data_IF_695742152624
#
_entry.id   IF_695742152624
#
_cell.length_a   1.000
_cell.length_b   1.000
_cell.length_c   1.000
_cell.angle_alpha   90.00
_cell.angle_beta   90.00
_cell.angle_gamma   90.00
#
_symmetry.space_group_name_H-M   'P 1'
#
loop_
_entity.id
_entity.type
_entity.pdbx_description
1 polymer ?
#
# COMPACT_ATOMS: atom_id res chain seq x y z
N UNK A 1 20.78 10.70 35.36
CA UNK A 1 21.74 10.76 34.24
C UNK A 1 22.80 9.91 33.21
N UNK A 2 22.62 9.09 31.98
CA UNK A 2 23.72 8.56 32.07
C UNK A 2 25.35 9.32 31.93
N UNK A 3 26.52 8.52 32.77
CA UNK A 3 27.52 9.15 32.83
C UNK A 3 28.50 9.62 31.67
N UNK A 4 27.63 8.96 29.90
CA UNK A 4 28.49 9.24 28.52
C UNK A 4 27.79 10.13 28.07
N UNK A 5 25.95 10.20 28.20
CA UNK A 5 25.48 11.12 27.88
C UNK A 5 24.19 11.38 28.54
N UNK A 6 24.62 13.05 28.86
CA UNK A 6 23.41 13.82 29.11
C UNK A 6 22.27 14.48 28.36
N UNK A 7 22.32 14.29 26.98
CA UNK A 7 22.15 15.31 25.99
C UNK A 7 20.16 14.84 25.47
N UNK A 8 20.63 13.74 25.45
CA UNK A 8 19.27 12.79 24.89
C UNK A 8 18.34 12.28 25.70
N UNK A 9 17.45 12.43 25.02
CA UNK A 9 16.15 11.50 26.23
C UNK A 9 16.52 9.98 26.38
N UNK A 10 16.01 9.52 27.69
CA UNK A 10 16.14 8.26 27.65
C UNK A 10 14.83 7.30 28.31
N UNK A 11 14.53 6.72 27.81
CA UNK A 11 12.67 6.01 28.06
C UNK A 11 13.54 4.36 28.48
N UNK A 12 13.09 4.27 29.63
CA UNK A 12 12.69 2.67 30.33
C UNK A 12 13.32 1.57 29.62
N UNK A 13 11.86 1.49 28.85
CA UNK A 13 11.91 0.78 28.03
C UNK A 13 10.34 0.89 26.64
N UNK A 14 10.23 -0.12 25.66
CA UNK A 14 10.22 0.89 24.41
C UNK A 14 8.48 1.70 24.38
N UNK A 15 7.78 0.95 25.12
CA UNK A 15 6.08 1.05 25.19
C UNK A 15 5.84 1.52 27.24
N UNK A 16 6.76 2.75 27.23
CA UNK A 16 6.82 3.07 28.69
C UNK A 16 5.22 4.19 28.57
N UNK A 17 5.22 3.89 30.11
CA UNK A 17 4.20 5.11 30.14
C UNK A 17 4.17 6.72 29.91
N UNK A 18 5.67 6.77 30.15
CA UNK A 18 5.87 8.16 29.63
C UNK A 18 5.85 8.47 28.01
N UNK A 19 5.63 7.37 27.04
CA UNK A 19 5.51 7.94 25.75
C UNK A 19 4.10 7.90 25.49
N UNK A 20 3.53 6.27 25.91
CA UNK A 20 2.22 5.75 25.51
C UNK A 20 1.01 6.01 26.69
N UNK A 21 1.19 7.21 27.60
CA UNK A 21 0.43 7.40 28.36
C UNK A 21 -1.14 7.41 28.18
N UNK A 22 -2.02 6.85 28.32
CA UNK A 22 -3.52 6.35 27.27
C UNK A 22 -4.41 6.24 29.06
N UNK A 23 -5.70 6.36 28.31
CA UNK A 23 -6.61 5.98 29.58
C UNK A 23 -7.65 4.71 29.15
N UNK A 24 -6.85 3.67 28.01
CA UNK A 24 -7.54 2.39 27.78
C UNK A 24 -6.87 1.39 28.47
N UNK A 25 -5.92 1.61 28.84
CA UNK A 25 -5.02 0.28 30.01
C UNK A 25 -4.00 -0.52 28.41
N UNK A 26 -3.08 -0.95 29.21
CA UNK A 26 -2.59 -1.75 28.23
C UNK A 26 -1.32 -0.39 28.42
N UNK A 27 0.11 -1.28 27.47
CA UNK A 27 1.60 -0.62 27.15
C UNK A 27 1.60 -0.21 26.12
N UNK A 28 1.27 0.10 24.33
CA UNK A 28 1.73 0.33 24.01
C UNK A 28 2.16 -1.08 22.60
N UNK A 29 2.01 -2.46 23.36
CA UNK A 29 2.38 -3.36 22.66
C UNK A 29 1.61 -3.93 21.42
N UNK A 30 1.42 -3.59 20.05
CA UNK A 30 0.90 -4.18 19.08
C UNK A 30 -0.49 -2.90 19.10
N UNK A 31 -1.81 -3.71 18.12
CA UNK A 31 -1.67 -4.93 17.36
C UNK A 31 -0.58 -5.08 16.37
N UNK A 32 -0.73 -6.40 16.10
CA UNK A 32 0.16 -7.39 14.95
C UNK A 32 -0.60 -7.82 13.89
N UNK A 33 -2.05 -8.23 14.16
CA UNK A 33 -2.81 -8.86 13.53
C UNK A 33 -3.35 -8.26 12.52
N UNK A 34 -3.81 -8.31 11.22
CA UNK A 34 -4.96 -7.32 10.35
C UNK A 34 -6.04 -6.92 11.26
N UNK A 35 -6.41 -5.51 10.48
CA UNK A 35 -7.63 -5.14 12.15
C UNK A 35 -8.67 -4.21 10.45
N UNK A 36 -9.77 -3.95 11.02
CA UNK A 36 -10.23 -3.44 10.24
C UNK A 36 -9.78 -1.93 10.09
N UNK A 37 -9.79 -1.79 8.88
CA UNK A 37 -9.35 -0.33 8.07
C UNK A 37 -10.31 1.33 8.63
N UNK A 38 -11.42 0.84 9.04
CA UNK A 38 -11.83 2.03 9.63
C UNK A 38 -11.66 2.40 11.92
N UNK A 39 -11.10 1.07 12.02
CA UNK A 39 -10.61 1.07 13.39
C UNK A 39 -9.39 2.08 13.61
N UNK A 40 -8.46 2.50 12.61
CA UNK A 40 -7.06 3.09 12.33
C UNK A 40 -7.63 4.44 12.34
N UNK A 41 -8.70 5.08 12.40
CA UNK A 41 -9.48 6.53 12.34
C UNK A 41 -10.32 6.40 13.21
N UNK A 42 -11.11 5.44 13.58
CA UNK A 42 -12.19 5.68 14.56
C UNK A 42 -12.11 5.90 16.37
N UNK A 43 -10.58 5.16 16.19
CA UNK A 43 -10.02 4.40 17.80
C UNK A 43 -9.51 5.10 17.64
N UNK A 44 -9.30 5.65 18.65
CA UNK A 44 -7.72 6.31 19.62
C UNK A 44 -7.41 5.07 20.19
N UNK A 45 -5.76 5.03 20.16
CA UNK A 45 -5.26 3.72 20.59
C UNK A 45 -4.16 4.62 21.83
N UNK A 46 -3.05 4.20 21.53
CA UNK A 46 -1.43 5.08 22.50
C UNK A 46 -0.85 6.33 21.24
N UNK A 47 -1.13 6.99 22.33
CA UNK A 47 -0.34 8.59 21.59
C UNK A 47 1.01 8.37 20.88
N UNK A 48 2.17 7.48 21.80
CA UNK A 48 3.02 7.18 21.48
C UNK A 48 2.81 5.60 20.68
N UNK A 49 2.75 4.83 19.85
CA UNK A 49 2.15 3.81 19.47
C UNK A 49 4.07 3.16 19.12
N UNK A 50 4.66 2.36 20.17
CA UNK A 50 6.12 2.18 19.50
C UNK A 50 6.16 1.06 18.83
N UNK A 51 4.90 0.29 18.93
CA UNK A 51 5.52 -0.74 17.99
C UNK A 51 3.82 -1.46 17.36
N UNK A 52 3.43 -1.16 16.33
CA UNK A 52 2.19 -1.16 15.77
C UNK A 52 2.17 -2.62 14.17
N UNK A 53 2.34 -3.23 13.84
CA UNK A 53 2.12 -3.99 12.63
C UNK A 53 0.69 -4.21 11.92
N UNK A 54 0.29 -5.06 11.18
CA UNK A 54 -0.20 -5.82 10.25
C UNK A 54 -0.01 -7.04 10.14
N UNK A 55 -0.56 -7.55 8.47
CA UNK A 55 0.10 -8.95 7.91
C UNK A 55 0.74 -8.29 6.96
N UNK A 56 1.65 -9.36 6.29
CA UNK A 56 2.70 -8.88 5.73
C UNK A 56 3.45 -10.27 4.46
N UNK A 57 2.19 -11.19 4.33
CA UNK A 57 3.11 -12.17 3.45
C UNK A 57 3.04 -11.57 1.77
N UNK A 58 4.61 -12.26 1.37
CA UNK A 58 4.62 -11.30 -0.32
C UNK A 58 3.91 -12.05 -1.16
N UNK A 59 3.98 -12.00 -2.19
CA UNK A 59 3.10 -13.06 -3.24
C UNK A 59 3.85 -13.91 -3.71
N UNK A 60 3.36 -14.65 -5.00
CA UNK A 60 3.52 -16.33 -5.21
C UNK A 60 5.21 -16.13 -5.42
N UNK A 61 5.99 -15.16 -6.10
CA UNK A 61 7.44 -15.59 -6.31
C UNK A 61 7.85 -15.47 -5.15
N UNK A 62 7.84 -14.81 -4.07
CA UNK A 62 8.54 -14.45 -2.60
C UNK A 62 7.81 -16.12 -2.29
N UNK A 63 6.78 -16.46 -1.81
CA UNK A 63 6.47 -18.06 -1.40
C UNK A 63 7.06 -18.87 -2.01
N UNK A 64 7.31 -18.96 -3.35
CA UNK A 64 8.01 -20.22 -3.94
C UNK A 64 9.65 -20.28 -3.62
N UNK A 65 10.30 -19.16 -3.16
CA UNK A 65 11.42 -19.81 -2.76
C UNK A 65 11.75 -20.19 -1.99
N UNK A 66 10.77 -20.41 -0.64
CA UNK A 66 11.36 -21.01 0.55
C UNK A 66 10.01 -22.06 0.73
N UNK A 67 8.83 -22.15 0.83
CA UNK A 67 7.81 -22.95 0.44
C UNK A 67 7.84 -24.22 -0.55
N UNK A 68 8.27 -25.30 0.04
CA UNK A 68 7.84 -26.81 -0.69
C UNK A 68 6.74 -26.65 -1.79
N UNK A 69 6.54 -27.33 -2.83
CA UNK A 69 5.88 -27.14 -3.71
C UNK A 69 4.49 -27.86 -3.32
N UNK A 70 4.56 -28.78 -2.63
CA UNK A 70 3.81 -29.45 -1.67
C UNK A 70 2.58 -29.07 -1.22
N UNK A 71 3.74 -27.31 -0.52
CA UNK A 71 2.82 -26.47 0.42
C UNK A 71 2.48 -25.09 0.11
N UNK A 72 2.52 -24.64 -1.19
CA UNK A 72 2.27 -24.24 -2.27
C UNK A 72 0.09 -24.02 -2.08
N UNK A 73 0.05 -24.64 -1.55
CA UNK A 73 -1.62 -24.26 -0.68
C UNK A 73 -1.77 -22.59 0.19
N UNK A 74 -2.71 -22.17 -0.37
CA UNK A 74 -3.23 -20.80 0.26
C UNK A 74 -3.85 -21.01 1.57
N UNK A 75 -3.60 -20.34 2.83
CA UNK A 75 -4.84 -20.46 3.94
C UNK A 75 -6.23 -20.33 3.33
N UNK A 76 -6.45 -21.51 4.13
CA UNK A 76 -7.97 -21.46 3.96
C UNK A 76 -9.01 -20.98 5.68
N UNK A 77 -9.76 -19.58 5.18
CA UNK A 77 -11.16 -18.88 6.36
C UNK A 77 -12.09 -20.45 6.73
N UNK A 78 -12.01 -20.51 7.92
CA UNK A 78 -12.69 -21.38 8.62
C UNK A 78 -13.65 -20.69 9.25
N UNK A 79 -13.95 -19.32 9.22
CA UNK A 79 -15.20 -18.26 9.40
C UNK A 79 -15.04 -17.38 10.67
N UNK A 80 -15.92 -16.70 11.61
CA UNK A 80 -15.73 -15.71 12.08
C UNK A 80 -15.24 -16.19 13.59
N UNK A 81 -15.88 -17.47 14.33
CA UNK A 81 -15.53 -18.20 15.37
C UNK A 81 -14.74 -19.48 15.64
N UNK A 82 -14.39 -19.53 14.49
CA UNK A 82 -13.05 -20.30 15.06
C UNK A 82 -11.88 -20.08 15.39
N UNK A 83 -11.14 -20.81 15.96
CA UNK A 83 -9.97 -20.79 16.52
C UNK A 83 -9.29 -21.74 16.15
N UNK A 84 -8.21 -21.91 15.44
CA UNK A 84 -7.63 -20.37 14.70
C UNK A 84 -8.60 -20.02 13.63
N UNK A 85 -8.32 -18.85 13.14
CA UNK A 85 -9.44 -18.24 12.02
C UNK A 85 -8.91 -18.70 11.14
N UNK A 86 -8.32 -19.77 10.48
CA UNK A 86 -7.54 -20.09 9.47
C UNK A 86 -7.10 -21.59 9.36
N UNK A 87 -7.61 -22.47 8.44
CA UNK A 87 -6.52 -23.54 8.38
C UNK A 87 -4.99 -23.47 7.73
N UNK A 88 -3.75 -23.87 7.68
CA UNK A 88 -2.94 -23.71 7.40
C UNK A 88 -1.57 -24.67 7.59
N UNK A 89 -1.28 -25.54 6.81
CA UNK A 89 -0.30 -26.38 7.28
C UNK A 89 0.77 -26.20 7.97
N UNK A 90 1.73 -27.33 8.76
CA UNK A 90 2.79 -27.04 9.21
C UNK A 90 4.28 -26.02 9.04
N UNK A 91 4.22 -26.00 7.50
CA UNK A 91 5.47 -25.22 7.21
C UNK A 91 4.89 -23.43 7.27
N UNK A 92 3.56 -23.13 7.08
CA UNK A 92 2.89 -21.92 7.00
C UNK A 92 3.20 -21.63 8.93
N UNK A 93 2.66 -22.66 9.33
CA UNK A 93 3.17 -22.28 11.31
C UNK A 93 4.53 -22.27 11.28
N UNK A 94 5.30 -23.02 10.45
CA UNK A 94 6.66 -23.01 11.22
C UNK A 94 7.03 -21.08 10.26
N UNK A 95 7.01 -21.38 9.32
CA UNK A 95 7.14 -19.86 8.58
C UNK A 95 6.43 -18.47 9.90
N UNK A 96 5.89 -18.64 10.38
CA UNK A 96 4.98 -17.57 11.56
C UNK A 96 3.93 -16.90 11.22
N UNK A 97 3.39 -17.56 10.00
CA UNK A 97 1.92 -16.71 9.24
C UNK A 97 1.12 -16.13 10.01
N UNK A 98 0.65 -15.20 9.30
CA UNK A 98 0.00 -14.55 10.43
C UNK A 98 -1.62 -14.20 9.29
N UNK A 99 -2.78 -14.79 9.95
CA UNK A 99 -4.27 -15.07 9.89
C UNK A 99 -4.56 -13.66 9.03
N UNK A 100 -5.32 -13.82 7.18
CA UNK A 100 -5.93 -12.99 6.76
C UNK A 100 -7.54 -12.56 7.03
N UNK A 101 -7.71 -13.70 7.56
CA UNK A 101 -8.96 -13.79 8.34
C UNK A 101 -10.23 -13.53 7.18
N UNK A 102 -11.39 -13.30 7.55
CA UNK A 102 -12.15 -12.87 6.31
C UNK A 102 -11.75 -11.30 5.21
N UNK A 103 -10.42 -10.58 5.52
CA UNK A 103 -10.26 -9.26 4.52
C UNK A 103 -10.35 -9.70 3.58
N UNK A 104 -9.76 -10.95 2.83
CA UNK A 104 -9.19 -11.63 1.25
C UNK A 104 -10.66 -11.28 0.76
N UNK A 105 -11.48 -12.07 1.22
CA UNK A 105 -12.90 -11.93 1.13
C UNK A 105 -14.30 -11.39 -0.15
N UNK A 106 -13.78 -9.60 0.23
CA UNK A 106 -14.08 -8.97 -0.44
C UNK A 106 -14.13 -8.78 -1.70
N UNK A 107 -12.77 -9.52 -2.00
CA UNK A 107 -11.94 -9.51 -3.16
C UNK A 107 -12.45 -10.65 -3.99
N UNK A 108 -13.12 -11.76 -3.02
CA UNK A 108 -13.54 -13.13 -3.85
C UNK A 108 -12.26 -14.22 -3.20
N UNK A 109 -12.74 -15.12 -2.46
CA UNK A 109 -12.13 -16.21 -1.83
C UNK A 109 -10.63 -16.63 -2.77
N UNK A 110 -9.56 -17.04 -2.12
CA UNK A 110 -8.15 -16.88 -3.20
C UNK A 110 -9.09 -18.71 -3.70
N UNK A 111 -8.30 -18.91 -5.12
CA UNK A 111 -8.80 -20.31 -5.11
C UNK A 111 -7.30 -21.14 -5.33
N UNK A 112 -6.12 -20.00 -5.83
CA UNK A 112 -5.14 -20.83 -5.55
C UNK A 112 -3.61 -19.72 -5.01
N UNK A 113 -2.04 -20.14 -4.72
CA UNK A 113 -1.64 -19.16 -3.95
C UNK A 113 -1.26 -18.47 -4.70
N UNK A 114 -1.49 -18.04 -6.22
CA UNK A 114 -1.19 -17.03 -7.03
C UNK A 114 -2.40 -15.82 -6.56
N UNK A 115 -3.19 -16.50 -6.43
CA UNK A 115 -4.78 -15.38 -6.24
C UNK A 115 -4.48 -14.89 -4.44
N UNK A 116 -4.40 -16.03 -4.05
CA UNK A 116 -3.68 -15.42 -2.43
C UNK A 116 -3.15 -14.12 -2.52
N UNK A 117 -1.51 -14.61 -3.43
CA UNK A 117 -0.50 -13.87 -3.24
C UNK A 117 -0.91 -12.66 -4.00
N UNK A 118 -1.82 -12.35 -4.71
CA UNK A 118 -2.70 -11.19 -5.58
C UNK A 118 -3.01 -10.16 -4.18
N UNK A 119 -4.20 -11.02 -3.86
CA UNK A 119 -5.27 -10.46 -2.80
C UNK A 119 -4.66 -9.85 -1.72
N UNK A 120 -3.82 -10.90 -1.18
CA UNK A 120 -2.76 -10.24 -0.02
C UNK A 120 -2.12 -8.95 -0.45
N UNK A 121 -1.09 -9.27 -1.49
CA UNK A 121 -0.58 -7.26 -1.91
C UNK A 121 -1.64 -6.13 -1.40
N UNK A 122 -2.53 -6.70 -1.97
CA UNK A 122 -4.08 -5.58 -2.08
C UNK A 122 -4.14 -5.16 -0.35
N UNK A 123 -4.57 -6.08 0.41
CA UNK A 123 -4.76 -6.07 1.24
C UNK A 123 -3.82 -5.25 2.09
N UNK A 124 -2.19 -5.96 2.18
CA UNK A 124 -1.49 -5.27 2.82
C UNK A 124 -0.83 -3.89 2.49
N UNK A 125 -1.30 -3.60 1.30
CA UNK A 125 -1.08 -1.88 0.82
C UNK A 125 -2.11 -0.97 1.43
N UNK A 126 -3.25 -1.92 1.82
CA UNK A 126 -4.53 -0.48 2.31
C UNK A 126 -3.89 -0.48 3.49
N UNK A 127 -4.24 -2.18 4.09
CA UNK A 127 -3.55 -2.00 5.50
C UNK A 127 -2.44 -0.85 6.31
N UNK A 128 -1.60 -0.92 5.81
CA UNK A 128 -0.45 0.03 6.07
C UNK A 128 -0.53 1.87 5.58
N UNK A 129 -1.19 1.65 4.28
CA UNK A 129 -1.21 2.99 3.93
C UNK A 129 -3.08 3.40 5.15
N UNK A 130 -3.81 2.74 5.70
CA UNK A 130 -4.79 3.14 6.68
C UNK A 130 -4.05 3.34 8.07
N UNK A 131 -3.34 2.93 8.71
CA UNK A 131 -2.76 2.79 9.25
C UNK A 131 -2.11 4.02 9.14
N UNK A 132 -1.05 4.44 8.15
CA UNK A 132 -0.28 5.59 8.89
C UNK A 132 -1.40 6.94 8.79
N UNK A 133 -2.50 6.98 7.58
CA UNK A 133 -3.00 8.32 7.52
C UNK A 133 -3.94 7.97 8.54
N UNK A 134 -4.55 7.18 9.31
CA UNK A 134 -5.44 7.12 10.58
C UNK A 134 -4.35 7.89 11.79
N UNK A 135 -3.16 7.29 11.77
CA UNK A 135 -2.31 8.16 12.76
C UNK A 135 -2.17 9.79 12.29
N UNK A 136 -1.78 9.86 10.85
CA UNK A 136 -1.74 11.33 10.63
C UNK A 136 -3.27 12.29 10.83
N UNK A 137 -3.86 11.56 10.82
CA UNK A 137 -5.56 12.04 10.54
C UNK A 137 -5.72 13.21 12.09
N UNK A 138 -5.14 12.02 13.36
CA UNK A 138 -5.18 12.80 14.61
C UNK A 138 -3.80 12.86 15.25
N UNK A 139 -3.31 13.63 14.17
CA UNK A 139 -1.99 13.96 14.53
C UNK A 139 -1.85 15.06 15.65
N UNK A 140 -1.35 15.26 16.80
CA UNK A 140 -1.35 15.87 17.96
C UNK A 140 -2.40 16.15 18.45
N UNK A 141 -3.87 15.44 17.76
CA UNK A 141 -4.81 15.64 18.73
C UNK A 141 -4.71 14.05 19.93
N UNK A 142 -4.34 12.97 19.13
CA UNK A 142 -4.46 11.50 19.46
C UNK A 142 -3.09 11.13 19.30
N UNK A 143 -2.50 11.05 18.74
CA UNK A 143 -1.39 10.64 18.29
C UNK A 143 -0.08 11.65 18.28
N UNK A 144 1.47 11.30 18.74
CA UNK A 144 2.22 11.98 18.34
C UNK A 144 3.32 11.30 17.73
N UNK A 145 3.17 9.69 17.44
CA UNK A 145 3.88 9.22 16.26
C UNK A 145 3.65 7.52 16.63
N UNK A 146 4.02 6.98 15.60
CA UNK A 146 3.84 5.50 15.48
C UNK A 146 5.02 5.04 14.92
N UNK A 147 5.53 3.68 15.17
CA UNK A 147 6.61 2.84 14.75
C UNK A 147 6.42 1.54 13.94
N UNK A 148 6.45 1.34 12.69
CA UNK A 148 5.79 -0.12 12.42
C UNK A 148 6.52 -1.58 12.63
N UNK A 149 5.79 -2.36 13.35
CA UNK A 149 6.65 -3.73 13.37
C UNK A 149 6.31 -4.51 12.29
N UNK A 150 7.07 -4.78 11.03
CA UNK A 150 7.94 -4.22 11.23
C UNK A 150 8.61 -3.97 9.81
N UNK A 151 9.99 -3.75 9.68
CA UNK A 151 10.42 -3.48 8.08
C UNK A 151 10.59 -4.46 7.45
N UNK A 152 11.71 -5.60 8.47
CA UNK A 152 11.85 -6.90 7.83
C UNK A 152 11.95 -8.11 8.65
N UNK A 153 11.63 -9.20 8.18
CA UNK A 153 11.83 -10.52 9.15
C UNK A 153 13.36 -10.73 8.97
N UNK A 154 13.97 -11.66 10.47
CA UNK A 154 15.32 -12.14 10.03
C UNK A 154 15.70 -13.17 9.52
N UNK A 155 14.18 -13.54 9.12
CA UNK A 155 14.53 -14.87 8.25
C UNK A 155 13.66 -15.29 7.46
N UNK A 156 13.00 -16.32 6.46
CA UNK A 156 11.94 -16.47 5.82
C UNK A 156 10.55 -16.61 6.09
N UNK A 157 10.10 -15.57 7.09
CA UNK A 157 8.99 -15.39 7.66
C UNK A 157 7.87 -14.94 7.03
N UNK A 158 6.48 -15.04 7.83
CA UNK A 158 5.24 -14.44 6.80
C UNK A 158 4.65 -13.50 7.51
N UNK A 159 5.15 -13.12 8.53
CA UNK A 159 4.81 -12.14 9.09
C UNK A 159 4.70 -9.99 8.57
N UNK A 160 4.37 -9.23 8.83
CA UNK A 160 4.21 -7.87 8.44
C UNK A 160 5.80 -7.78 8.47
N UNK A 161 6.13 -7.38 6.95
CA UNK A 161 7.54 -6.44 6.79
C UNK A 161 7.18 -6.04 5.01
N UNK A 162 8.14 -5.19 5.06
CA UNK A 162 7.99 -4.40 3.86
C UNK A 162 9.01 -4.82 2.67
N UNK A 163 9.68 -6.16 3.01
CA UNK A 163 10.41 -6.50 1.86
C UNK A 163 10.90 -8.04 2.49
N UNK A 164 10.85 -8.81 1.97
CA UNK A 164 11.59 -10.19 2.67
C UNK A 164 12.81 -10.45 2.17
N UNK A 165 13.26 -11.59 3.18
CA UNK A 165 14.42 -12.02 3.63
C UNK A 165 15.44 -12.29 2.32
N UNK A 166 15.07 -11.99 1.11
CA UNK A 166 16.04 -11.66 0.30
C UNK A 166 15.97 -10.62 -1.05
N UNK A 167 15.42 -9.64 -0.04
CA UNK A 167 15.05 -8.19 -0.43
C UNK A 167 14.51 -7.72 -1.38
N UNK A 168 13.47 -8.74 -1.21
CA UNK A 168 12.21 -8.95 -2.60
C UNK A 168 10.93 -7.62 -1.76
N UNK A 169 10.92 -6.13 -2.37
CA UNK A 169 9.77 -5.05 -1.02
C UNK A 169 8.43 -5.89 -1.89
N UNK A 170 7.29 -5.88 -0.71
CA UNK A 170 5.78 -6.07 -1.20
C UNK A 170 5.56 -5.13 -1.37
N UNK A 171 4.29 -4.73 -1.41
CA UNK A 171 3.05 -4.09 -1.11
C UNK A 171 2.59 -3.50 -0.10
N UNK A 172 3.38 -4.13 1.22
CA UNK A 172 2.96 -3.03 2.45
C UNK A 172 4.11 -1.74 2.34
N UNK A 173 5.50 -1.70 1.82
CA UNK A 173 5.92 -0.86 1.41
C UNK A 173 5.64 0.01 0.54
N UNK A 174 4.85 0.24 -0.25
CA UNK A 174 4.43 1.15 -0.99
C UNK A 174 3.29 1.99 -0.65
N UNK A 175 2.04 0.92 0.25
CA UNK A 175 1.08 1.42 1.31
C UNK A 175 1.74 2.47 2.33
N UNK A 176 2.78 1.89 3.13
CA UNK A 176 3.22 2.46 4.00
C UNK A 176 3.95 4.21 3.54
N UNK A 177 4.39 4.13 2.55
CA UNK A 177 5.07 4.68 1.60
C UNK A 177 4.25 6.28 1.68
N UNK A 178 2.93 5.49 0.61
CA UNK A 178 1.82 7.10 0.50
C UNK A 178 1.42 7.04 1.85
N UNK A 179 1.24 6.36 2.58
CA UNK A 179 0.43 7.35 3.86
C UNK A 179 1.26 7.69 4.33
N UNK A 180 2.55 7.64 4.50
CA UNK A 180 3.53 8.57 5.30
C UNK A 180 4.38 9.54 4.52
N UNK A 181 3.61 10.62 3.40
CA UNK A 181 3.91 11.12 2.53
C UNK A 181 4.08 12.79 3.41
N UNK A 182 5.09 13.04 3.20
CA UNK A 182 5.30 14.48 4.09
C UNK A 182 4.25 15.76 3.72
N UNK A 183 3.67 15.76 2.74
CA UNK A 183 2.33 16.63 2.35
C UNK A 183 1.76 15.37 1.26
N UNK A 184 0.62 15.29 2.08
CA UNK A 184 -0.31 13.72 1.98
C UNK A 184 -1.89 14.08 1.57
N UNK A 185 -2.53 13.86 0.63
CA UNK A 185 -3.90 13.82 0.21
C UNK A 185 -4.60 12.70 1.01
N UNK A 186 -5.35 12.56 1.78
CA UNK A 186 -6.26 11.45 1.98
C UNK A 186 -7.79 11.50 1.96
N UNK A 187 -7.99 10.37 2.19
CA UNK A 187 -9.79 10.01 2.38
C UNK A 187 -9.68 9.02 3.57
N UNK A 188 -10.43 9.92 4.49
CA UNK A 188 -10.97 9.17 5.53
C UNK A 188 -12.36 8.21 5.43
N UNK A 189 -12.01 6.95 5.81
CA UNK A 189 -13.57 5.87 5.04
C UNK A 189 -14.43 6.12 6.16
N UNK A 190 -14.27 6.42 7.03
CA UNK A 190 -15.57 6.49 8.13
C UNK A 190 -16.49 7.02 7.85
N UNK A 191 -16.01 8.54 7.61
CA UNK A 191 -17.22 9.65 6.79
C UNK A 191 -17.03 10.46 5.80
N UNK A 192 -16.09 9.52 5.00
CA UNK A 192 -15.90 10.38 3.38
C UNK A 192 -15.47 11.67 3.47
N UNK A 193 -14.78 12.36 4.69
CA UNK A 193 -13.92 13.79 4.51
C UNK A 193 -12.75 13.29 3.77
N UNK A 194 -12.37 13.96 2.87
CA UNK A 194 -11.42 14.52 1.81
C UNK A 194 -10.42 15.28 2.91
N UNK A 195 -9.21 14.96 3.21
CA UNK A 195 -8.01 15.66 4.09
C UNK A 195 -6.78 15.92 3.58
N UNK A 196 -6.31 16.64 4.01
CA UNK A 196 -4.87 16.91 3.78
C UNK A 196 -3.98 16.92 5.03
N UNK A 197 -3.03 16.06 5.32
CA UNK A 197 -1.88 16.60 6.14
C UNK A 197 -0.48 17.18 5.53
N UNK A 198 0.18 18.34 6.13
CA UNK A 198 1.40 18.89 6.22
C UNK A 198 2.27 18.16 7.62
N UNK A 199 3.20 17.27 7.01
CA UNK A 199 4.39 16.66 8.25
C UNK A 199 5.78 17.95 7.82
N UNK A 200 5.44 19.09 6.91
CA UNK A 200 6.82 19.60 6.59
C UNK A 200 6.23 21.22 7.75
N UNK A 201 7.93 21.90 7.43
CA UNK A 201 7.79 22.64 8.82
C UNK A 201 7.56 24.53 7.62
N UNK A 202 6.88 24.12 6.70
CA UNK A 202 6.39 25.19 6.07
C UNK A 202 4.71 25.19 5.73
N UNK A 203 3.85 26.18 5.52
CA UNK A 203 2.64 26.57 5.00
C UNK A 203 2.71 26.56 3.50
N UNK A 204 1.87 25.55 2.98
CA UNK A 204 1.88 24.89 1.84
C UNK A 204 0.51 26.26 0.78
N UNK A 205 0.54 26.47 0.13
CA UNK A 205 -0.56 27.42 -0.46
C UNK A 205 -0.96 27.37 -1.69
N UNK A 206 -1.88 28.13 -2.05
CA UNK A 206 -2.26 28.25 -3.80
C UNK A 206 -2.34 26.51 -4.39
N UNK A 207 -2.53 25.61 -3.46
CA UNK A 207 -3.14 24.22 -3.75
C UNK A 207 -4.25 24.03 -4.18
N UNK A 208 -4.20 23.42 -5.55
CA UNK A 208 -5.46 22.72 -6.34
C UNK A 208 -6.07 21.54 -5.65
N UNK A 209 -6.80 21.14 -4.43
CA UNK A 209 -7.59 19.93 -4.38
C UNK A 209 -8.73 19.55 -5.67
N UNK A 210 -8.26 18.34 -5.93
CA UNK A 210 -9.01 17.52 -7.30
C UNK A 210 -9.39 16.63 -6.82
N UNK A 211 -10.50 16.35 -6.91
CA UNK A 211 -11.66 15.01 -6.63
C UNK A 211 -12.18 14.09 -7.74
N UNK A 212 -11.77 13.32 -8.09
CA UNK A 212 -12.12 12.31 -9.16
C UNK A 212 -12.79 11.13 -9.01
N UNK A 213 -13.65 10.42 -9.46
CA UNK A 213 -14.39 9.33 -9.57
C UNK A 213 -14.05 8.31 -10.69
N UNK A 214 -13.98 7.31 -10.92
CA UNK A 214 -13.47 6.35 -12.13
C UNK A 214 -14.22 5.72 -11.82
N UNK A 215 -15.11 4.67 -12.74
CA UNK A 215 -16.05 3.94 -12.82
C UNK A 215 -15.23 2.67 -13.64
N UNK A 216 -15.95 1.47 -13.28
CA UNK A 216 -15.15 0.03 -13.86
C UNK A 216 -14.88 0.06 -15.48
N UNK A 217 -15.75 1.11 -16.04
CA UNK A 217 -14.90 1.06 -17.39
C UNK A 217 -14.44 2.36 -17.77
N UNK A 218 -13.04 3.02 -16.56
CA UNK A 218 -12.54 4.27 -17.06
C UNK A 218 -13.49 5.18 -16.87
N UNK A 219 -14.45 5.70 -16.83
CA UNK A 219 -14.90 7.12 -16.83
C UNK A 219 -14.74 7.89 -15.96
N UNK A 220 -14.16 8.52 -16.16
CA UNK A 220 -14.21 9.82 -15.59
C UNK A 220 -15.33 10.97 -14.34
N UNK A 221 -15.71 10.97 -13.86
CA UNK A 221 -16.32 12.06 -12.95
C UNK A 221 -15.57 12.86 -11.89
N UNK A 222 -15.40 14.22 -12.11
CA UNK A 222 -14.80 14.83 -11.25
C UNK A 222 -16.07 15.61 -10.54
N UNK A 223 -15.32 15.54 -9.03
CA UNK A 223 -16.76 15.27 -7.72
C UNK A 223 -16.43 16.75 -7.52
N UNK A 224 -15.21 18.04 -7.51
CA UNK A 224 -15.28 18.46 -6.74
C UNK A 224 -13.79 19.55 -7.00
N UNK A 225 -13.45 20.30 -7.28
CA UNK A 225 -12.33 21.19 -7.28
C UNK A 225 -12.35 22.44 -6.35
N UNK A 226 -11.05 22.45 -5.50
CA UNK A 226 -11.07 23.70 -3.94
C UNK A 226 -9.57 24.12 -4.15
N UNK A 227 -9.54 25.03 -3.97
CA UNK A 227 -8.41 25.88 -3.80
C UNK A 227 -7.80 25.90 -1.93
N UNK A 228 -6.47 25.20 -1.62
CA UNK A 228 -6.82 24.55 -0.28
C UNK A 228 -5.16 25.28 0.42
N UNK A 229 -5.26 25.02 1.07
CA UNK A 229 -4.24 25.59 2.16
C UNK A 229 -3.71 24.91 3.44
N UNK A 230 -2.47 24.51 3.78
CA UNK A 230 -2.24 23.82 5.47
C UNK A 230 -1.18 24.15 5.85
N UNK A 231 -1.10 24.41 6.87
CA UNK A 231 -0.25 25.16 8.00
C UNK A 231 0.90 23.44 8.39
N UNK A 232 1.68 23.77 8.57
CA UNK A 232 3.03 23.02 8.61
C UNK A 232 2.49 22.18 10.08
N UNK A 233 2.87 21.07 9.90
CA UNK A 233 2.55 19.84 11.51
C UNK A 233 1.04 19.65 11.34
N UNK A 234 0.77 19.98 10.60
CA UNK A 234 -0.73 19.64 11.13
C UNK A 234 -1.80 18.75 9.81
N UNK A 235 -2.95 18.24 10.58
CA UNK A 235 -3.51 17.77 9.73
C UNK A 235 -5.41 18.37 9.56
N UNK A 236 -5.60 18.77 8.46
CA UNK A 236 -7.45 19.53 8.45
C UNK A 236 -8.27 18.48 7.32
N UNK A 237 -9.52 19.24 7.59
CA UNK A 237 -10.42 18.47 6.99
C UNK A 237 -10.79 19.21 6.49
N UNK A 238 -11.26 19.30 4.49
CA UNK A 238 -11.42 19.93 3.73
C UNK A 238 -13.26 19.70 3.20
N UNK A 239 -13.67 18.82 2.64
CA UNK A 239 -14.68 18.87 2.28
C UNK A 239 -15.15 17.10 2.21
N UNK A 240 -16.42 16.48 2.47
CA UNK A 240 -17.21 15.70 2.56
C UNK A 240 -17.41 15.57 1.61
N UNK A 241 -17.17 14.33 0.47
CA UNK A 241 -17.61 13.01 -0.56
C UNK A 241 -19.10 12.40 -0.61
N UNK A 242 -19.49 12.28 0.69
CA UNK A 242 -20.24 11.06 1.37
C UNK A 242 -21.60 10.73 0.20
N UNK A 243 -21.99 11.75 0.22
CA UNK A 243 -23.15 11.71 -1.28
C UNK A 243 -22.78 11.36 -2.43
N UNK A 244 -21.59 11.93 -2.68
CA UNK A 244 -21.01 11.35 -4.13
C UNK A 244 -20.56 9.59 -4.14
N UNK A 245 -19.95 9.26 -3.26
CA UNK A 245 -19.57 7.86 -2.88
C UNK A 245 -20.43 6.97 -2.97
N UNK A 246 -21.64 7.39 -2.02
CA UNK A 246 -22.65 6.35 -1.89
C UNK A 246 -23.27 6.32 -3.01
N UNK A 247 -23.56 6.99 -3.77
CA UNK A 247 -23.95 7.12 -5.06
C UNK A 247 -23.41 6.11 -6.14
N UNK A 248 -22.13 6.52 -6.10
CA UNK A 248 -21.33 6.28 -7.76
C UNK A 248 -20.82 4.82 -7.25
N UNK A 249 -20.82 4.54 -5.68
CA UNK A 249 -20.18 3.01 -5.87
C UNK A 249 -20.76 2.23 -5.23
N UNK A 250 -22.25 2.96 -5.31
CA UNK A 250 -23.30 1.61 -4.94
C UNK A 250 -23.61 0.52 -5.37
N UNK A 251 -23.12 -0.13 -6.50
CA UNK A 251 -23.19 -1.35 -7.48
C UNK A 251 -22.16 -1.80 -7.90
N UNK A 252 -20.59 -1.34 -7.53
CA UNK A 252 -19.65 -1.50 -8.42
C UNK A 252 -18.37 -1.25 -7.83
N UNK A 253 -18.56 -0.17 -7.03
CA UNK A 253 -17.52 0.13 -6.27
C UNK A 253 -17.10 1.48 -7.35
N UNK A 254 -15.84 1.87 -7.06
CA UNK A 254 -15.24 2.43 -7.60
C UNK A 254 -13.73 3.11 -7.77
N UNK A 255 -13.23 3.51 -8.21
CA UNK A 255 -12.10 4.14 -7.98
C UNK A 255 -12.21 6.17 -7.89
N UNK A 256 -10.91 6.52 -6.45
CA UNK A 256 -11.14 7.56 -6.38
C UNK A 256 -10.15 7.94 -6.26
N UNK A 257 -9.54 9.04 -6.83
CA UNK A 257 -8.49 10.06 -7.26
C UNK A 257 -8.39 10.91 -6.43
N UNK A 258 -7.74 11.39 -5.68
CA UNK A 258 -7.73 12.45 -4.65
C UNK A 258 -5.88 13.38 -5.59
N UNK A 259 -5.65 14.68 -6.04
CA UNK A 259 -4.92 15.34 -6.44
C UNK A 259 -4.83 16.56 -5.79
N UNK A 260 -3.43 17.00 -5.20
CA UNK A 260 -2.79 18.06 -4.62
C UNK A 260 -1.75 18.39 -5.82
N UNK A 261 -2.54 19.87 -6.96
CA UNK A 261 -1.90 20.36 -7.59
C UNK A 261 -1.58 21.98 -7.77
N UNK A 262 0.09 21.91 -7.78
CA UNK A 262 0.61 23.32 -7.97
C UNK A 262 -0.16 24.26 -9.00
N UNK A 263 0.48 25.32 -8.93
CA UNK A 263 0.16 26.31 -9.82
C UNK A 263 0.18 25.93 -11.34
N UNK A 264 1.09 25.06 -11.87
CA UNK A 264 1.66 24.78 -13.14
C UNK A 264 0.26 23.43 -13.24
N UNK A 265 -0.50 22.94 -12.31
CA UNK A 265 -1.19 21.55 -12.00
C UNK A 265 -0.17 20.74 -12.14
N UNK A 266 0.83 20.42 -12.09
CA UNK A 266 1.64 19.00 -11.71
C UNK A 266 0.96 18.65 -9.94
N UNK A 267 0.96 17.40 -10.30
CA UNK A 267 0.65 17.02 -8.62
C UNK A 267 1.79 16.58 -7.87
N UNK A 268 1.48 17.76 -6.66
CA UNK A 268 2.66 17.45 -5.75
C UNK A 268 2.35 16.52 -4.29
N UNK A 269 1.22 15.91 -4.44
CA UNK A 269 0.87 14.55 -3.66
C UNK A 269 -0.95 14.25 -4.68
N UNK A 270 -0.60 12.72 -5.07
CA UNK A 270 -1.26 11.94 -4.92
C UNK A 270 -2.00 10.89 -4.49
N UNK A 271 -3.15 10.63 -4.20
CA UNK A 271 -3.41 8.84 -3.72
C UNK A 271 -4.95 8.70 -4.69
N UNK A 272 -4.79 7.12 -5.18
CA UNK A 272 -5.98 6.49 -5.44
C UNK A 272 -6.39 5.62 -4.23
N UNK A 273 -7.37 5.10 -4.03
CA UNK A 273 -8.52 4.52 -3.17
C UNK A 273 -9.36 3.59 -4.57
N UNK A 274 -9.37 2.39 -4.12
CA UNK A 274 -10.54 1.42 -4.59
C UNK A 274 -11.73 1.17 -3.42
N UNK A 275 -12.43 1.63 -3.76
CA UNK A 275 -14.00 1.48 -2.92
C UNK A 275 -15.13 0.66 -3.36
N UNK A 276 -15.16 -0.40 -2.21
CA UNK A 276 -16.00 -1.46 -2.20
C UNK A 276 -17.62 -0.54 -2.59
N UNK A 277 -18.62 -1.73 -3.42
CA UNK A 277 -19.87 -1.40 -3.40
C UNK A 277 -20.65 -1.45 -2.11
N UNK A 278 -22.11 -1.23 -2.31
CA UNK A 278 -22.76 -0.85 -0.83
C UNK A 278 -22.67 -2.04 0.21
N UNK A 279 -22.29 -3.59 -0.44
CA UNK A 279 -22.28 -4.36 0.17
C UNK A 279 -21.36 -4.58 1.13
N UNK A 280 -19.75 -3.95 0.92
CA UNK A 280 -18.55 -4.22 1.09
C UNK A 280 -17.57 -4.73 0.32
N UNK A 281 -18.12 -5.23 -0.98
CA UNK A 281 -17.43 -6.07 -1.87
C UNK A 281 -16.87 -5.51 -2.73
N UNK A 282 -15.82 -5.88 -3.42
CA UNK A 282 -14.93 -5.60 -4.80
C UNK A 282 -15.23 -5.64 -5.68
N UNK A 283 -16.74 -5.76 -6.09
CA UNK A 283 -17.45 -6.63 -7.32
C UNK A 283 -17.46 -6.31 -8.38
N UNK A 284 -16.90 -5.00 -8.38
CA UNK A 284 -16.21 -4.19 -9.87
C UNK A 284 -15.01 -4.90 -10.24
N UNK A 285 -13.90 -5.32 -8.81
CA UNK A 285 -12.68 -5.31 -9.53
C UNK A 285 -12.43 -6.76 -10.37
N UNK A 286 -13.76 -7.71 -9.05
CA UNK A 286 -13.45 -8.86 -10.21
C UNK A 286 -13.95 -9.32 -11.62
N UNK A 287 -15.09 -7.86 -11.80
CA UNK A 287 -15.69 -7.68 -13.23
C UNK A 287 -14.67 -6.63 -14.11
N UNK A 288 -13.53 -6.32 -13.98
CA UNK A 288 -12.84 -5.16 -14.14
C UNK A 288 -11.93 -5.80 -15.60
N UNK A 289 -12.57 -5.06 -16.71
CA UNK A 289 -11.54 -5.20 -18.21
C UNK A 289 -10.36 -5.47 -17.83
N UNK A 290 -9.66 -6.26 -18.90
CA UNK A 290 -8.49 -5.64 -19.28
C UNK A 290 -8.05 -4.65 -19.43
N UNK A 291 -6.42 -4.14 -18.95
CA UNK A 291 -6.19 -2.70 -19.31
C UNK A 291 -5.07 -2.85 -20.62
N UNK A 292 -5.03 -2.51 -21.65
CA UNK A 292 -3.92 -2.66 -22.55
C UNK A 292 -2.62 -2.08 -22.39
N UNK A 293 -2.26 -1.76 -21.07
CA UNK A 293 -1.01 -0.79 -20.83
C UNK A 293 0.15 -1.01 -21.64
N UNK A 294 0.56 -0.05 -22.24
CA UNK A 294 1.69 0.46 -23.03
C UNK A 294 2.53 0.57 -22.09
N UNK A 295 3.75 -0.57 -22.35
CA UNK A 295 4.80 0.13 -21.47
C UNK A 295 6.35 0.28 -22.27
N UNK A 296 6.80 1.32 -22.01
CA UNK A 296 8.85 1.68 -22.67
C UNK A 296 9.15 1.41 -21.47
N UNK A 297 10.57 0.62 -21.72
CA UNK A 297 11.84 0.68 -21.15
C UNK A 297 12.48 1.28 -21.44
N UNK A 298 13.79 1.88 -20.44
CA UNK A 298 15.42 2.33 -21.08
C UNK A 298 15.92 2.42 -20.29
N UNK A 299 17.36 2.34 -20.62
CA UNK A 299 18.81 2.47 -19.80
C UNK A 299 18.85 3.71 -19.42
N UNK A 300 18.96 4.02 -18.38
CA UNK A 300 19.52 5.76 -17.65
C UNK A 300 20.70 5.81 -17.28
N UNK A 301 21.12 4.33 -16.48
CA UNK A 301 22.62 4.80 -16.25
C UNK A 301 23.24 3.58 -16.04
N UNK A 302 24.32 2.64 -15.89
CA UNK A 302 24.87 1.71 -16.10
C UNK A 302 23.75 0.60 -14.78
N UNK A 303 23.26 1.09 -13.71
CA UNK A 303 22.69 0.42 -12.48
C UNK A 303 21.38 0.89 -12.60
N UNK A 304 20.77 1.55 -13.77
CA UNK A 304 19.77 2.43 -13.06
C UNK A 304 18.86 2.33 -14.68
N UNK A 305 18.04 1.87 -14.66
CA UNK A 305 16.34 1.46 -15.88
C UNK A 305 15.29 2.34 -15.25
N UNK A 306 14.41 3.04 -16.13
CA UNK A 306 13.54 3.93 -16.54
C UNK A 306 12.15 2.79 -17.03
N UNK A 307 10.96 2.75 -16.34
CA UNK A 307 10.21 2.15 -17.00
C UNK A 307 8.68 3.04 -17.17
N UNK A 308 8.26 3.39 -18.08
CA UNK A 308 6.80 4.07 -18.66
C UNK A 308 5.97 3.55 -18.71
N UNK A 309 4.77 3.59 -18.20
CA UNK A 309 3.66 2.84 -18.47
C UNK A 309 2.40 4.03 -18.62
N UNK A 310 1.76 4.22 -19.75
CA UNK A 310 1.29 4.86 -20.31
C UNK A 310 -0.36 4.27 -20.59
N UNK A 311 -1.05 4.34 -19.77
CA UNK A 311 -2.83 3.47 -19.88
C UNK A 311 -3.57 4.61 -20.97
N UNK A 312 -4.22 4.53 -22.61
CA UNK A 312 -5.02 4.84 -23.01
C UNK A 312 -5.91 5.57 -22.86
N UNK A 313 -6.60 6.36 -22.77
CA UNK A 313 -7.44 7.37 -22.29
C UNK A 313 -8.89 6.74 -22.13
N UNK A 314 -9.41 5.69 -23.43
CA UNK A 314 -10.60 4.49 -22.95
C UNK A 314 -10.15 3.82 -22.44
N UNK A 315 -9.28 3.33 -21.76
CA UNK A 315 -9.13 1.83 -21.41
C UNK A 315 -9.28 2.02 -19.71
N UNK A 316 -9.91 0.91 -19.32
CA UNK A 316 -10.05 0.73 -17.43
C UNK A 316 -8.80 1.31 -16.60
N UNK A 317 -9.50 1.29 -15.81
CA UNK A 317 -8.08 1.65 -14.73
C UNK A 317 -7.05 0.05 -14.78
N UNK A 318 -5.69 0.75 -15.20
CA UNK A 318 -4.83 -0.45 -15.39
C UNK A 318 -4.62 -0.43 -13.60
N UNK A 319 -4.89 -1.33 -12.92
CA UNK A 319 -4.73 -1.47 -11.46
C UNK A 319 -4.00 -2.20 -11.03
N UNK A 320 -3.00 -1.46 -9.81
CA UNK A 320 -2.18 -2.50 -8.80
C UNK A 320 -1.10 -3.20 -9.61
N UNK A 321 -0.71 -2.59 -10.89
CA UNK A 321 0.99 -3.14 -11.71
C UNK A 321 1.92 -2.89 -10.78
N UNK A 322 2.48 -3.85 -10.47
CA UNK A 322 4.17 -5.04 -10.14
C UNK A 322 4.89 -4.54 -11.24
N UNK A 323 5.95 -4.05 -11.17
CA UNK A 323 7.08 -4.02 -11.89
C UNK A 323 8.09 -4.87 -11.32
N UNK A 324 9.43 -5.40 -11.67
CA UNK A 324 10.36 -6.54 -11.50
C UNK A 324 11.36 -6.62 -12.79
N UNK A 325 12.74 -6.83 -12.04
CA UNK A 325 13.33 -7.54 -13.05
C UNK A 325 13.51 -8.52 -12.90
N UNK A 326 13.70 -9.52 -14.29
CA UNK A 326 13.75 -10.96 -14.18
C UNK A 326 14.46 -11.20 -15.05
N UNK A 327 15.42 -12.88 -14.63
CA UNK A 327 15.94 -13.24 -15.36
C UNK A 327 15.52 -13.69 -16.93
N UNK A 328 15.47 -13.47 -18.05
CA UNK A 328 14.95 -14.07 -19.04
C UNK A 328 14.64 -14.95 -19.61
N UNK A 329 15.57 -15.66 -19.07
CA UNK A 329 15.50 -17.57 -19.33
C UNK A 329 14.09 -18.23 -17.86
N UNK A 330 14.64 -17.74 -16.88
CA UNK A 330 14.02 -18.58 -15.49
C UNK A 330 12.86 -18.00 -15.16
N UNK A 331 12.46 -16.45 -15.82
CA UNK A 331 11.92 -15.43 -14.93
C UNK A 331 11.66 -15.19 -13.25
N UNK A 332 12.86 -15.75 -12.71
CA UNK A 332 12.92 -15.69 -11.53
C UNK A 332 13.52 -14.18 -11.32
N UNK A 333 13.10 -13.50 -10.34
CA UNK A 333 13.15 -11.91 -10.29
C UNK A 333 14.74 -12.12 -9.82
N UNK A 334 15.57 -10.79 -10.14
CA UNK A 334 16.65 -10.07 -9.63
C UNK A 334 16.70 -9.27 -8.78
N UNK A 335 17.38 -9.61 -8.12
CA UNK A 335 16.92 -8.84 -6.50
C UNK A 335 18.53 -8.31 -5.80
N UNK A 336 19.13 -7.65 -5.28
CA UNK A 336 17.63 -6.30 -4.78
C UNK A 336 17.82 -5.13 -5.61
N UNK A 337 16.39 -5.04 -5.83
CA UNK A 337 15.97 -3.70 -7.19
C UNK A 337 15.13 -2.68 -6.26
N UNK A 338 15.76 -1.07 -6.84
CA UNK A 338 15.10 -0.26 -5.72
C UNK A 338 14.00 0.29 -6.31
N UNK A 339 12.97 0.59 -6.15
CA UNK A 339 12.18 1.11 -7.14
C UNK A 339 11.32 2.47 -6.49
N UNK A 340 11.36 3.60 -7.58
CA UNK A 340 10.76 4.94 -7.25
C UNK A 340 9.59 5.17 -6.78
N UNK A 341 8.95 3.82 -7.24
CA UNK A 341 7.39 3.74 -7.05
C UNK A 341 6.92 2.47 -7.36
N UNK A 342 6.30 1.55 -6.85
CA UNK A 342 5.54 0.41 -7.04
C UNK A 342 4.29 -0.24 -6.79
N UNK A 343 3.60 -1.41 -7.20
CA UNK A 343 2.19 -1.50 -7.41
C UNK A 343 1.07 -0.60 -7.82
N UNK A 344 1.99 0.10 -8.98
CA UNK A 344 1.32 1.58 -9.25
C UNK A 344 0.12 1.07 -10.15
N UNK A 345 -0.79 2.29 -9.60
CA UNK A 345 -2.39 2.04 -10.58
C UNK A 345 -2.12 3.78 -11.23
N UNK A 346 -2.52 3.25 -12.75
CA UNK A 346 -2.32 4.59 -14.12
C UNK A 346 -3.63 4.71 -14.56
N UNK A 347 -4.42 5.50 -14.20
CA UNK A 347 -5.74 6.29 -14.70
C UNK A 347 -5.75 6.45 -16.19
N UNK A 348 -6.57 6.41 -16.83
CA UNK A 348 -7.18 6.26 -18.06
C UNK A 348 -6.57 7.63 -18.47
N UNK A 349 -5.96 7.41 -19.75
CA UNK A 349 -4.80 8.47 -20.14
C UNK A 349 -3.69 9.07 -19.53
N UNK A 350 -3.54 8.79 -18.67
CA UNK A 350 -1.83 9.05 -17.55
C UNK A 350 -0.61 8.30 -18.21
N UNK A 351 0.28 9.15 -17.92
CA UNK A 351 1.48 8.22 -18.03
C UNK A 351 2.34 8.37 -16.56
N UNK A 352 2.66 6.93 -15.93
CA UNK A 352 3.17 7.08 -14.92
C UNK A 352 5.00 6.61 -15.14
N UNK A 353 5.77 7.28 -14.88
CA UNK A 353 7.23 6.69 -14.46
C UNK A 353 7.62 5.81 -13.67
N UNK A 354 8.76 4.75 -13.84
CA UNK A 354 9.14 4.54 -12.13
C UNK A 354 10.38 4.17 -12.49
N UNK A 355 11.45 4.57 -11.61
CA UNK A 355 13.00 4.49 -12.05
C UNK A 355 13.31 3.25 -10.92
N UNK A 356 14.28 2.74 -11.40
CA UNK A 356 14.65 0.73 -11.02
C UNK A 356 15.98 1.65 -11.04
N UNK A 357 16.56 1.00 -9.85
CA UNK A 357 17.86 0.91 -9.61
C UNK A 357 18.40 -0.14 -8.92
N UNK A 358 19.71 -1.32 -9.50
CA UNK A 358 19.64 -2.31 -9.32
C UNK A 358 21.49 -2.61 -9.57
N UNK A 359 22.07 -3.47 -8.22
CA UNK A 359 23.48 -3.52 -8.32
C UNK A 359 23.83 -4.89 -10.10
N UNK A 360 24.20 -3.99 -10.92
CA UNK A 360 24.38 -5.53 -11.98
C UNK A 360 25.72 -6.28 -11.96
N UNK A 361 25.41 -7.59 -11.98
CA UNK A 361 26.33 -8.12 -12.18
C UNK A 361 27.14 -9.02 -13.15
N UNK A 362 29.13 -8.69 -12.85
CA UNK A 362 29.36 -8.80 -14.05
C UNK A 362 29.15 -9.87 -14.81
N UNK A 363 28.88 -10.15 -16.50
CA UNK A 363 29.02 -11.47 -16.70
C UNK A 363 27.32 -12.21 -17.08
N UNK A 364 26.72 -11.23 -16.02
CA UNK A 364 25.32 -12.12 -15.76
C UNK A 364 24.53 -11.27 -17.41
N UNK A 365 22.92 -12.35 -17.86
CA UNK A 365 22.18 -11.96 -18.53
C UNK A 365 21.87 -10.76 -18.59
N UNK A 366 21.81 -9.95 -19.74
CA UNK A 366 20.86 -8.84 -19.20
C UNK A 366 19.30 -8.77 -18.60
N UNK A 367 18.78 -8.54 -17.90
CA UNK A 367 17.31 -8.60 -17.20
C UNK A 367 16.26 -8.42 -18.03
N UNK A 368 15.35 -8.71 -18.09
CA UNK A 368 14.03 -7.67 -18.54
C UNK A 368 13.18 -7.50 -17.75
N UNK A 369 11.83 -6.53 -17.73
CA UNK A 369 11.53 -5.88 -17.23
C UNK A 369 10.18 -6.82 -16.90
N UNK A 370 9.48 -7.01 -15.97
CA UNK A 370 8.29 -7.98 -15.85
C UNK A 370 7.33 -6.69 -15.62
N UNK A 371 6.06 -6.64 -15.75
CA UNK A 371 5.42 -5.79 -15.44
C UNK A 371 3.64 -6.92 -15.55
N UNK A 372 3.49 -6.73 -14.35
CA UNK A 372 1.71 -7.52 -14.56
C UNK A 372 1.27 -6.57 -13.29
N UNK A 373 -0.32 -6.95 -13.33
CA UNK A 373 -1.12 -6.15 -12.34
C UNK A 373 -2.88 -7.17 -12.14
N UNK A 374 -3.52 -6.33 -11.45
CA UNK A 374 -4.96 -6.92 -11.49
C UNK A 374 -5.49 -7.60 -12.13
N UNK A 375 -5.36 -6.29 -13.76
CA UNK A 375 -6.46 -6.44 -14.75
C UNK A 375 -4.89 -6.25 -16.00
N UNK A 376 -4.29 -6.18 -15.68
CA UNK A 376 -2.74 -6.52 -16.69
C UNK A 376 -1.99 -7.32 -16.87
N UNK A 377 -2.52 -8.01 -17.86
CA UNK A 377 -1.62 -9.67 -18.13
C UNK A 377 0.01 -9.43 -18.39
N UNK A 378 0.64 -10.03 -17.43
CA UNK A 378 2.38 -10.50 -17.57
C UNK A 378 3.13 -9.90 -18.85
N UNK A 379 3.66 -8.82 -18.81
CA UNK A 379 4.45 -8.29 -19.89
C UNK A 379 6.18 -8.67 -19.85
N UNK A 380 6.45 -9.55 -20.86
CA UNK A 380 8.39 -9.35 -20.27
C UNK A 380 9.42 -8.33 -21.46
N UNK A 381 9.88 -7.40 -20.75
CA UNK A 381 9.76 -5.88 -21.90
C UNK A 381 11.36 -6.17 -21.68
N UNK A 382 12.06 -6.32 -22.96
CA UNK A 382 13.44 -5.74 -23.38
C UNK A 382 13.89 -4.70 -22.75
N UNK A 383 15.11 -4.56 -22.02
CA UNK A 383 15.17 -3.31 -21.62
C UNK A 383 16.47 -2.56 -23.11
N UNK A 384 15.55 -1.51 -23.00
CA UNK A 384 15.83 -0.35 -24.07
C UNK A 384 17.45 -0.13 -23.94
N UNK A 385 18.26 0.31 -25.31
CA UNK A 385 19.45 1.29 -24.94
C UNK A 385 19.09 2.88 -24.65
#
# INVERSE_FOLDING_TARGET
MPRLDGTRWFASYSNSDSLSYNTQGGNGDGPYGIQPIASFWAHQTYPFNSEVGSVGTGDYESLERFLPPANLVPPQYLGAGSNPSEKVDSVWDYHTYISYEQYLLPYGAPKDVRDFGLKAQLVNYDQYRALMEGFSAHMWEWYTGSIIWKTQNPWTALRGQMYDYYLDPNACLYGLRTGSEPLHVMYNPVDSMVMITNNLFEVKRDLMLVVDAYDMAGKKTNLTQVFVEVNPSLSKKYLSIKGAIRRLAREKGLFLSLQLQDLQKQPVSSNIYWLPDAQGMYSGLQSLGKASLQITTKRTAKDQLTVTLTNPATAPVAFFNRLALVNPQTQKRILPVFYSDNYVSVLPGERKTVVLDYPPTAGAVAPVVSVEGWNVVKQLLPVAK
#
